data_IF_388280558286
#
_entry.id   IF_388280558286
#
_cell.length_a   1.000
_cell.length_b   1.000
_cell.length_c   1.000
_cell.angle_alpha   90.00
_cell.angle_beta   90.00
_cell.angle_gamma   90.00
#
_symmetry.space_group_name_H-M   'P 1'
#
loop_
_entity.id
_entity.type
_entity.pdbx_description
1 polymer ?
#
# COMPACT_ATOMS: atom_id res chain seq x y z
N UNK A 1 -3.29 -9.10 1.52
CA UNK A 1 -2.41 -8.17 0.91
C UNK A 1 -3.27 -7.45 -0.32
N UNK A 2 -3.77 -6.31 -0.89
CA UNK A 2 -4.91 -5.90 -1.74
C UNK A 2 -3.87 -6.56 -3.05
N UNK A 3 -4.82 -7.05 -3.93
CA UNK A 3 -4.29 -7.39 -5.38
C UNK A 3 -3.58 -7.00 -5.96
N UNK A 4 -3.45 -5.40 -5.94
CA UNK A 4 -2.90 -5.07 -6.36
C UNK A 4 -0.86 -4.68 -5.85
N UNK A 5 -1.02 -4.47 -4.56
CA UNK A 5 0.18 -4.95 -3.76
C UNK A 5 1.24 -6.44 -4.18
N UNK A 6 0.06 -7.64 -4.33
CA UNK A 6 0.53 -9.13 -4.98
C UNK A 6 0.88 -9.02 -6.17
N UNK A 7 0.09 -8.26 -7.22
CA UNK A 7 1.07 -7.87 -8.51
C UNK A 7 2.13 -7.38 -8.62
N UNK A 8 2.07 -6.17 -7.98
CA UNK A 8 3.18 -5.11 -7.79
C UNK A 8 4.88 -6.33 -7.41
N UNK A 9 4.52 -6.89 -6.38
CA UNK A 9 5.73 -7.87 -6.17
C UNK A 9 5.56 -8.95 -6.81
N UNK A 10 4.55 -9.40 -7.56
CA UNK A 10 5.18 -10.54 -8.28
C UNK A 10 5.71 -9.72 -9.73
N UNK A 11 5.70 -8.91 -10.04
CA UNK A 11 5.96 -7.93 -11.46
C UNK A 11 8.11 -7.70 -10.90
N UNK A 12 7.63 -6.95 -9.48
CA UNK A 12 8.92 -7.03 -9.26
C UNK A 12 10.19 -8.30 -9.46
N UNK A 13 9.43 -9.23 -8.88
CA UNK A 13 10.20 -10.93 -8.42
C UNK A 13 10.80 -11.41 -10.33
N UNK A 14 9.87 -11.11 -10.73
CA UNK A 14 9.57 -11.43 -12.56
C UNK A 14 11.28 -10.47 -13.31
N UNK A 15 11.11 -8.96 -12.87
CA UNK A 15 11.86 -8.33 -13.44
C UNK A 15 13.26 -8.50 -12.56
N UNK A 16 13.47 -8.98 -11.57
CA UNK A 16 15.09 -9.38 -10.81
C UNK A 16 15.25 -10.50 -11.35
N UNK A 17 14.30 -11.79 -11.17
CA UNK A 17 14.63 -12.81 -12.11
C UNK A 17 15.29 -12.53 -13.76
N UNK A 18 14.68 -12.00 -14.19
CA UNK A 18 14.66 -11.81 -15.70
C UNK A 18 16.34 -10.86 -15.98
N UNK A 19 16.56 -10.20 -14.77
CA UNK A 19 17.37 -8.93 -14.55
C UNK A 19 16.99 -7.59 -15.64
N UNK A 20 15.97 -7.31 -15.92
CA UNK A 20 15.52 -6.25 -16.24
C UNK A 20 14.89 -5.22 -15.49
N UNK A 21 14.67 -3.91 -16.25
CA UNK A 21 14.15 -2.67 -15.78
C UNK A 21 13.06 -3.02 -16.22
N UNK A 22 11.81 -2.83 -14.64
CA UNK A 22 10.40 -2.73 -14.77
C UNK A 22 9.78 -1.66 -14.97
N UNK A 23 9.19 -1.54 -15.86
CA UNK A 23 8.29 -0.86 -16.61
C UNK A 23 6.84 -0.07 -15.01
N UNK A 24 6.92 0.79 -15.07
CA UNK A 24 5.69 0.72 -14.05
C UNK A 24 4.78 2.22 -13.83
N UNK A 25 3.54 2.19 -13.53
CA UNK A 25 2.56 3.56 -13.71
C UNK A 25 2.69 4.13 -12.31
N UNK A 26 3.82 5.06 -11.88
CA UNK A 26 3.67 5.66 -10.86
C UNK A 26 2.34 6.32 -10.27
N UNK A 27 1.23 6.79 -11.23
CA UNK A 27 0.64 7.37 -11.07
C UNK A 27 -1.04 6.61 -10.86
N UNK A 28 -0.42 5.60 -10.21
CA UNK A 28 -1.45 4.81 -9.57
C UNK A 28 -2.03 5.31 -8.09
N UNK A 29 -3.48 5.31 -8.01
CA UNK A 29 -4.22 5.37 -6.81
C UNK A 29 -4.59 4.53 -6.00
N UNK A 30 -3.82 3.90 -4.89
CA UNK A 30 -4.59 3.08 -4.00
C UNK A 30 -5.52 3.26 -3.38
N UNK A 31 -6.29 4.62 -3.02
CA UNK A 31 -7.68 4.73 -2.73
C UNK A 31 -8.60 4.65 -3.74
N UNK A 32 -8.64 4.24 -4.70
CA UNK A 32 -9.66 4.20 -6.05
C UNK A 32 -10.93 2.86 -5.14
N UNK A 33 -10.61 1.80 -4.18
CA UNK A 33 -11.83 1.55 -3.92
C UNK A 33 -12.56 2.26 -2.77
N UNK A 34 -11.96 3.57 -2.23
CA UNK A 34 -12.44 4.07 -1.28
C UNK A 34 -12.75 5.47 -2.22
N UNK A 35 -12.72 5.94 -3.67
CA UNK A 35 -13.11 6.50 -3.80
C UNK A 35 -14.12 6.22 -5.17
N UNK A 36 -15.10 5.32 -4.37
CA UNK A 36 -15.86 5.12 -5.88
C UNK A 36 -15.58 4.51 -7.32
N UNK A 37 -14.22 3.57 -6.99
CA UNK A 37 -13.86 2.84 -8.03
C UNK A 37 -12.93 4.32 -9.27
N UNK A 38 -12.92 5.47 -9.35
CA UNK A 38 -12.62 6.23 -9.85
C UNK A 38 -11.15 6.58 -9.60
N UNK A 39 -10.04 6.50 -10.55
CA UNK A 39 -9.05 7.37 -10.33
C UNK A 39 -8.83 8.55 -9.83
N UNK A 40 -8.51 9.27 -8.65
CA UNK A 40 -8.22 10.78 -8.31
C UNK A 40 -6.82 11.20 -8.82
N UNK A 41 -7.46 12.36 -9.41
CA UNK A 41 -6.48 13.26 -9.94
C UNK A 41 -5.43 13.47 -9.48
N UNK A 42 -4.36 13.55 -9.33
CA UNK A 42 -3.37 13.96 -8.70
C UNK A 42 -2.60 13.17 -7.38
N UNK A 43 -3.21 12.15 -7.10
CA UNK A 43 -2.39 10.95 -6.70
C UNK A 43 -2.00 9.73 -7.28
N UNK A 44 -0.90 9.80 -6.51
CA UNK A 44 0.74 8.85 -6.78
C UNK A 44 0.93 7.54 -6.11
N UNK A 45 1.35 6.94 -6.21
CA UNK A 45 1.76 5.39 -5.74
C UNK A 45 3.19 5.93 -4.80
N UNK A 46 3.74 7.11 -4.67
CA UNK A 46 4.78 7.48 -3.97
C UNK A 46 4.53 8.07 -2.55
N UNK A 47 2.80 8.09 -2.66
CA UNK A 47 1.95 9.01 -1.48
C UNK A 47 1.62 7.92 -0.51
N UNK A 48 1.84 6.51 -0.82
CA UNK A 48 2.06 5.33 -0.37
C UNK A 48 2.96 4.19 0.09
N UNK A 49 3.98 4.06 -1.02
CA UNK A 49 4.93 3.31 -0.33
C UNK A 49 6.19 4.25 -1.37
N UNK A 50 7.51 3.71 -0.37
CA UNK A 50 8.67 4.13 -0.22
C UNK A 50 9.42 3.65 -1.85
N UNK A 51 8.84 4.55 -2.34
CA UNK A 51 9.53 4.46 -4.39
C UNK A 51 11.42 4.67 -4.51
N UNK A 52 11.66 5.31 -3.66
CA UNK A 52 13.14 5.35 -3.63
C UNK A 52 13.98 3.45 -3.12
N UNK A 53 13.02 3.34 -1.92
CA UNK A 53 13.32 1.61 -1.46
C UNK A 53 13.11 1.15 -3.06
N UNK A 54 12.08 1.29 -3.43
CA UNK A 54 11.70 0.30 -4.03
C UNK A 54 12.65 0.19 -5.36
N UNK A 55 13.35 1.32 -6.07
CA UNK A 55 14.19 1.16 -6.86
C UNK A 55 15.18 0.84 -6.42
N UNK A 56 16.14 0.94 -5.08
CA UNK A 56 17.35 0.49 -4.73
C UNK A 56 17.01 -1.27 -4.64
N UNK A 57 15.70 -2.16 -4.91
CA UNK A 57 15.61 -3.33 -5.00
C UNK A 57 15.51 -3.80 -6.48
N UNK A 58 14.81 -2.69 -7.56
CA UNK A 58 15.48 -3.65 -8.80
C UNK A 58 14.64 -2.01 -9.61
N UNK A 59 15.40 -2.31 -10.92
CA UNK A 59 15.44 -0.79 -11.54
C UNK A 59 14.07 -0.41 -11.84
N UNK A 60 13.35 0.58 -11.76
CA UNK A 60 11.72 0.91 -12.26
C UNK A 60 12.03 1.93 -13.42
N UNK A 61 11.28 1.82 -14.15
CA UNK A 61 11.19 3.41 -14.74
C UNK A 61 9.88 3.39 -15.22
N UNK A 62 9.19 5.11 -15.04
CA UNK A 62 7.97 5.72 -14.99
C UNK A 62 7.09 5.08 -16.31
N UNK A 63 5.98 4.89 -16.38
CA UNK A 63 5.84 4.22 -17.41
C UNK A 63 5.23 5.44 -18.82
N UNK A 64 5.00 6.47 -18.57
CA UNK A 64 4.94 7.56 -19.18
C UNK A 64 6.07 7.63 -19.95
N UNK A 65 7.41 8.47 -18.93
CA UNK A 65 8.70 8.30 -19.74
C UNK A 65 9.45 7.07 -20.17
N UNK A 66 9.15 5.84 -20.23
CA UNK A 66 9.46 4.73 -20.63
C UNK A 66 8.67 5.05 -22.36
N UNK A 67 7.29 5.47 -22.71
CA UNK A 67 6.68 5.15 -23.97
C UNK A 67 7.20 6.17 -24.45
N UNK A 68 7.63 7.93 -24.02
CA UNK A 68 8.19 8.54 -24.77
C UNK A 68 9.49 8.41 -25.31
N UNK A 69 10.49 7.94 -24.37
CA UNK A 69 11.64 7.35 -24.90
C UNK A 69 11.82 6.63 -25.70
N UNK A 70 10.51 5.32 -25.68
CA UNK A 70 10.25 3.96 -26.84
C UNK A 70 10.18 4.28 -27.99
N UNK A 71 9.13 5.31 -27.98
CA UNK A 71 8.74 5.92 -29.25
C UNK A 71 10.63 6.80 -30.07
N UNK A 72 10.65 7.78 -29.63
CA UNK A 72 11.97 8.29 -29.95
C UNK A 72 13.23 7.22 -30.73
N UNK A 73 13.55 5.56 -29.51
CA UNK A 73 14.47 4.93 -29.84
C UNK A 73 13.59 4.06 -31.49
N UNK A 74 12.45 4.17 -31.32
CA UNK A 74 11.96 2.88 -32.27
C UNK A 74 11.64 3.81 -33.66
N UNK A 75 12.01 5.19 -33.45
CA UNK A 75 12.40 6.23 -34.80
C UNK A 75 13.66 5.98 -35.60
N UNK A 76 14.61 5.39 -34.25
CA UNK A 76 16.20 5.35 -35.11
C UNK A 76 16.58 3.69 -35.54
N UNK A 77 15.40 2.70 -35.67
CA UNK A 77 15.53 1.60 -35.93
C UNK A 77 14.27 0.70 -34.92
N UNK A 78 14.35 -0.95 -35.95
CA UNK A 78 13.55 -1.44 -35.26
C UNK A 78 13.81 -2.17 -34.60
N UNK A 79 13.30 -1.65 -32.72
CA UNK A 79 13.06 -2.62 -31.18
C UNK A 79 12.36 -3.41 -31.39
N UNK A 80 12.61 -4.94 -30.92
CA UNK A 80 12.20 -5.87 -31.05
C UNK A 80 11.02 -6.11 -29.71
N UNK A 81 10.05 -6.67 -30.20
CA UNK A 81 8.98 -6.55 -28.53
C UNK A 81 8.57 -8.19 -28.78
N UNK A 82 8.66 -8.25 -27.58
CA UNK A 82 8.32 -9.92 -27.08
C UNK A 82 6.87 -9.72 -26.54
N UNK A 83 5.51 -10.01 -26.94
CA UNK A 83 4.47 -10.12 -26.56
C UNK A 83 4.28 -11.19 -25.89
N UNK A 84 3.63 -11.23 -24.45
CA UNK A 84 3.40 -13.07 -23.94
C UNK A 84 1.74 -12.78 -23.58
N UNK A 85 1.10 -13.30 -23.96
CA UNK A 85 -0.64 -13.53 -24.46
C UNK A 85 -1.42 -14.26 -23.10
N UNK A 86 -0.65 -14.91 -22.07
CA UNK A 86 -0.87 -15.49 -21.31
C UNK A 86 -0.66 -15.70 -19.53
N UNK A 87 -1.29 -15.23 -18.98
CA UNK A 87 -0.70 -14.95 -17.51
C UNK A 87 0.20 -16.50 -16.94
N UNK A 88 -0.27 -17.40 -17.09
CA UNK A 88 0.64 -18.59 -16.11
C UNK A 88 1.99 -19.44 -17.41
N UNK A 89 1.89 -18.14 -18.06
CA UNK A 89 3.76 -18.52 -19.14
C UNK A 89 4.77 -18.10 -17.97
N UNK A 90 5.22 -19.93 -17.39
CA UNK A 90 6.52 -18.98 -16.53
C UNK A 90 7.40 -17.98 -16.57
N UNK A 91 7.88 -17.23 -16.14
CA UNK A 91 9.23 -16.24 -16.59
C UNK A 91 10.42 -17.13 -17.48
N UNK A 92 10.44 -18.71 -16.87
CA UNK A 92 11.90 -19.06 -16.68
C UNK A 92 12.34 -19.35 -18.51
N UNK A 93 11.06 -19.44 -19.19
CA UNK A 93 10.86 -19.61 -20.86
C UNK A 93 11.45 -18.83 -21.56
N UNK A 94 11.40 -17.31 -20.66
CA UNK A 94 11.96 -15.90 -21.28
C UNK A 94 13.89 -15.75 -20.80
N UNK A 95 14.36 -16.49 -19.61
CA UNK A 95 15.41 -15.67 -19.21
C UNK A 95 16.19 -16.29 -20.04
N UNK A 96 16.37 -16.51 -21.53
CA UNK A 96 17.33 -16.58 -22.83
C UNK A 96 16.58 -15.72 -24.05
N UNK A 97 14.96 -14.65 -23.53
CA UNK A 97 14.80 -13.78 -24.40
C UNK A 97 16.10 -12.42 -24.54
N UNK A 98 15.87 -12.72 -26.03
CA UNK A 98 17.08 -11.32 -26.66
C UNK A 98 16.53 -9.69 -26.87
N UNK A 99 14.65 -9.83 -27.18
CA UNK A 99 13.94 -8.78 -26.92
C UNK A 99 14.47 -7.55 -26.18
N UNK A 100 14.37 -6.37 -26.56
CA UNK A 100 14.38 -5.55 -25.71
C UNK A 100 13.52 -5.13 -24.78
N UNK A 101 12.23 -4.87 -25.10
CA UNK A 101 10.83 -4.74 -24.62
C UNK A 101 10.30 -6.35 -24.36
N UNK A 102 9.82 -6.81 -23.27
CA UNK A 102 8.64 -8.17 -22.98
C UNK A 102 7.91 -7.35 -22.63
N UNK A 103 6.61 -7.56 -22.87
CA UNK A 103 5.36 -7.27 -22.83
C UNK A 103 4.31 -8.33 -22.08
N UNK A 104 3.76 -8.62 -20.73
CA UNK A 104 2.63 -8.94 -20.70
C UNK A 104 1.45 -8.64 -21.27
N UNK A 105 0.40 -9.13 -21.73
CA UNK A 105 -0.82 -8.87 -22.21
C UNK A 105 -1.82 -10.13 -21.46
N UNK A 106 -2.75 -9.32 -20.81
CA UNK A 106 -3.96 -10.62 -19.90
C UNK A 106 -4.73 -9.91 -21.00
N UNK A 107 -5.85 -10.79 -20.73
CA UNK A 107 -7.48 -10.49 -21.11
C UNK A 107 -8.08 -9.94 -20.71
N UNK A 108 -9.76 -9.69 -20.73
CA UNK A 108 -10.11 -8.38 -19.80
C UNK A 108 -10.84 -9.38 -19.17
N UNK A 109 -10.95 -10.92 -19.33
CA UNK A 109 -11.73 -11.42 -18.47
C UNK A 109 -11.09 -12.59 -17.15
N UNK A 110 -11.68 -12.07 -15.94
CA UNK A 110 -11.39 -12.18 -14.87
C UNK A 110 -12.13 -13.84 -14.72
N UNK A 111 -10.80 -14.80 -13.80
CA UNK A 111 -9.85 -14.41 -12.93
C UNK A 111 -8.54 -14.46 -13.29
N UNK A 112 -8.35 -14.45 -15.00
CA UNK A 112 -7.61 -14.77 -15.55
C UNK A 112 -6.51 -13.49 -16.16
N UNK A 113 -6.30 -12.36 -15.52
CA UNK A 113 -6.34 -11.10 -15.86
C UNK A 113 -5.48 -10.58 -14.63
N UNK A 114 -5.14 -11.47 -13.71
CA UNK A 114 -4.49 -10.41 -12.65
C UNK A 114 -3.11 -10.59 -12.62
N UNK A 115 -1.83 -9.82 -12.56
CA UNK A 115 -0.42 -10.12 -12.16
C UNK A 115 -0.11 -11.32 -11.47
N UNK A 116 -0.62 -11.16 -10.87
CA UNK A 116 -0.26 -12.24 -9.23
C UNK A 116 -0.24 -13.58 -10.03
N UNK A 117 -1.00 -14.10 -10.88
CA UNK A 117 -1.17 -15.07 -11.43
C UNK A 117 0.22 -15.87 -11.47
N UNK A 118 0.97 -14.31 -12.64
CA UNK A 118 2.19 -15.12 -12.97
C UNK A 118 3.19 -15.35 -12.24
N UNK A 119 3.25 -15.60 -10.57
CA UNK A 119 4.02 -15.63 -9.39
C UNK A 119 3.19 -17.25 -9.27
N UNK A 120 2.14 -17.54 -10.06
CA UNK A 120 1.84 -19.11 -9.13
C UNK A 120 2.07 -20.29 -10.05
N UNK A 121 1.62 -21.74 -9.60
CA UNK A 121 2.57 -22.69 -10.08
C UNK A 121 3.78 -23.16 -10.21
N UNK A 122 4.17 -23.15 -11.66
CA UNK A 122 5.86 -23.54 -11.44
C UNK A 122 6.55 -22.40 -10.97
N UNK A 123 6.11 -20.93 -11.40
CA UNK A 123 6.84 -19.79 -10.98
C UNK A 123 7.33 -19.39 -9.62
N UNK A 124 6.21 -20.18 -8.32
CA UNK A 124 5.88 -19.71 -7.10
C UNK A 124 7.47 -20.38 -6.40
N UNK A 125 8.41 -21.57 -6.90
CA UNK A 125 9.47 -21.56 -6.35
C UNK A 125 10.54 -20.64 -6.76
N UNK A 126 10.76 -19.88 -8.01
CA UNK A 126 11.33 -19.32 -8.69
C UNK A 126 11.34 -17.79 -8.19
N UNK A 127 10.59 -17.76 -8.65
CA UNK A 127 10.10 -16.20 -8.19
C UNK A 127 9.54 -15.80 -6.58
N UNK A 128 10.79 -15.51 -5.74
CA UNK A 128 10.25 -15.35 -4.58
C UNK A 128 10.50 -13.79 -4.59
N UNK A 129 9.13 -13.29 -4.35
CA UNK A 129 8.81 -11.89 -3.55
C UNK A 129 10.15 -11.05 -2.81
N UNK A 130 10.74 -10.40 -3.35
CA UNK A 130 12.07 -9.73 -2.44
C UNK A 130 11.32 -9.08 -0.72
N UNK A 131 11.83 -10.04 0.44
CA UNK A 131 11.31 -9.71 1.33
C UNK A 131 11.89 -8.53 1.43
N UNK A 132 10.84 -7.59 2.26
CA UNK A 132 10.58 -6.27 2.39
C UNK A 132 10.44 -5.19 1.44
N UNK A 133 10.46 -6.20 0.05
CA UNK A 133 10.24 -5.16 -1.05
C UNK A 133 9.56 -3.68 -0.78
N UNK A 134 8.14 -4.00 -0.52
CA UNK A 134 7.07 -2.91 -0.02
C UNK A 134 7.39 -2.33 1.06
N UNK A 135 8.05 -0.85 1.41
CA UNK A 135 7.69 -0.58 2.69
C UNK A 135 6.57 1.07 2.38
N UNK A 136 6.32 1.07 3.32
CA UNK A 136 5.45 2.64 3.13
C UNK A 136 6.21 3.91 3.65
N UNK A 137 5.55 4.75 2.70
CA UNK A 137 6.09 5.77 2.31
C UNK A 137 6.53 6.89 3.55
N UNK A 138 7.50 7.33 3.82
CA UNK A 138 8.22 8.07 5.32
C UNK A 138 7.14 8.85 5.21
N UNK A 139 6.63 9.83 4.49
CA UNK A 139 5.32 10.68 5.23
C UNK A 139 4.28 10.27 6.11
N UNK A 140 4.07 8.56 5.50
CA UNK A 140 3.02 8.46 6.47
C UNK A 140 3.62 7.45 7.44
N UNK A 141 4.89 7.02 7.80
CA UNK A 141 5.60 6.41 9.13
C UNK A 141 5.88 7.25 10.15
N UNK A 142 6.00 8.80 9.00
CA UNK A 142 5.85 10.29 10.41
C UNK A 142 4.87 9.99 10.85
N UNK A 143 4.14 9.98 10.86
CA UNK A 143 2.52 10.16 11.54
C UNK A 143 2.36 9.15 12.06
N UNK A 144 2.50 7.38 11.80
CA UNK A 144 2.67 6.14 12.99
C UNK A 144 3.30 7.12 14.22
N UNK A 145 4.68 7.45 14.17
CA UNK A 145 5.67 7.96 14.99
C UNK A 145 5.48 8.97 15.69
N UNK A 146 4.27 9.85 15.18
CA UNK A 146 3.71 10.81 15.72
C UNK A 146 2.49 10.59 16.62
N UNK A 147 1.39 9.56 16.58
CA UNK A 147 0.72 8.93 17.35
C UNK A 147 1.63 8.19 18.40
N UNK A 148 2.21 7.30 18.44
CA UNK A 148 2.76 6.37 18.67
C UNK A 148 4.08 7.41 20.20
N UNK A 149 4.23 8.67 19.69
CA UNK A 149 4.98 9.18 20.49
C UNK A 149 4.04 9.94 21.77
N UNK A 150 2.69 10.31 21.40
CA UNK A 150 1.86 11.23 22.04
C UNK A 150 1.33 9.85 23.11
N UNK A 151 1.09 8.80 22.81
CA UNK A 151 1.23 7.30 23.36
C UNK A 151 1.95 6.99 24.35
N UNK A 152 3.11 7.96 24.50
CA UNK A 152 4.73 7.68 25.02
C UNK A 152 5.01 6.22 24.78
N UNK A 153 4.81 5.17 23.62
CA UNK A 153 5.46 4.28 22.91
C UNK A 153 5.03 3.25 24.39
N UNK A 154 3.73 3.40 25.01
CA UNK A 154 3.19 2.64 26.11
C UNK A 154 1.79 2.60 26.09
N UNK A 155 1.20 1.67 25.18
CA UNK A 155 -0.34 1.39 24.86
C UNK A 155 -0.27 -0.03 24.26
N UNK A 156 -1.35 -0.49 24.66
CA UNK A 156 -1.65 -1.80 23.85
C UNK A 156 -2.61 -1.24 22.75
N UNK A 157 -3.28 -1.96 21.66
CA UNK A 157 -3.89 -2.44 20.86
C UNK A 157 -5.01 -3.34 20.68
N UNK A 158 -5.75 -2.62 19.67
CA UNK A 158 -7.17 -3.50 19.61
C UNK A 158 -7.62 -2.96 18.28
N UNK A 159 -7.28 -4.12 17.47
CA UNK A 159 -8.24 -4.19 16.00
C UNK A 159 -9.54 -4.71 16.03
N UNK A 160 -10.44 -4.03 15.66
CA UNK A 160 -12.13 -4.07 15.17
C UNK A 160 -12.40 -4.29 14.03
N UNK A 161 -13.14 -5.41 14.01
CA UNK A 161 -13.87 -5.98 12.66
C UNK A 161 -15.19 -6.64 12.97
N UNK A 162 -16.27 -5.61 12.37
CA UNK A 162 -17.92 -6.71 12.55
C UNK A 162 -18.60 -5.85 13.18
N UNK A 163 -19.76 -6.40 13.88
CA UNK A 163 -20.87 -5.35 13.92
C UNK A 163 -20.48 -4.96 15.58
N UNK A 164 -21.31 -4.25 15.92
CA UNK A 164 -20.83 -3.22 17.03
C UNK A 164 -20.81 -3.21 18.81
N UNK A 165 -22.34 -4.39 19.14
CA UNK A 165 -22.69 -4.97 20.22
C UNK A 165 -21.66 -5.83 20.67
N UNK A 166 -21.89 -6.81 20.16
CA UNK A 166 -20.59 -7.95 20.71
C UNK A 166 -19.44 -7.53 21.12
N UNK A 167 -18.79 -6.36 20.52
CA UNK A 167 -17.56 -5.73 20.47
C UNK A 167 -17.18 -4.68 21.63
N UNK A 168 -18.27 -4.26 21.89
CA UNK A 168 -17.80 -3.58 23.61
C UNK A 168 -17.66 -4.14 24.52
N UNK A 169 -18.20 -5.26 25.00
CA UNK A 169 -17.89 -6.03 26.18
C UNK A 169 -16.62 -6.35 26.10
N UNK A 170 -16.31 -7.58 24.94
CA UNK A 170 -14.78 -7.58 24.46
C UNK A 170 -13.76 -6.46 24.36
N UNK A 171 -13.36 -5.24 24.48
CA UNK A 171 -13.05 -4.16 24.09
C UNK A 171 -12.78 -4.08 25.87
N UNK A 172 -13.71 -3.86 26.60
CA UNK A 172 -13.99 -3.58 28.35
C UNK A 172 -13.19 -4.66 29.21
N UNK A 173 -13.35 -6.01 28.71
CA UNK A 173 -12.24 -7.09 29.07
C UNK A 173 -11.17 -6.58 28.60
N UNK A 174 -10.45 -6.17 27.66
CA UNK A 174 -8.77 -5.99 27.49
C UNK A 174 -8.33 -4.52 27.77
N UNK A 175 -9.89 -3.25 27.88
CA UNK A 175 -8.85 -2.61 28.17
C UNK A 175 -8.94 -1.77 30.01
N UNK A 176 -9.14 -3.08 30.36
CA UNK A 176 -9.07 -2.81 31.67
C UNK A 176 -7.85 -2.86 32.54
N UNK A 177 -7.31 -1.50 33.11
CA UNK A 177 -5.95 -1.12 33.62
C UNK A 177 -5.68 0.15 33.70
N UNK A 178 -6.24 1.20 33.06
CA UNK A 178 -5.17 2.37 33.24
C UNK A 178 -4.49 2.63 32.14
N UNK A 179 -3.97 2.03 31.42
CA UNK A 179 -3.09 1.83 30.20
C UNK A 179 -4.07 2.21 29.12
N UNK A 180 -2.85 3.23 27.98
CA UNK A 180 -3.21 3.66 27.03
C UNK A 180 -3.70 2.53 25.97
N UNK A 181 -4.86 2.61 25.11
CA UNK A 181 -5.34 1.65 24.61
C UNK A 181 -5.72 2.51 22.97
N UNK A 182 -4.85 2.01 22.03
CA UNK A 182 -5.21 2.38 20.13
C UNK A 182 -6.47 1.24 19.92
N UNK A 183 -7.30 2.10 19.40
CA UNK A 183 -8.66 1.02 18.34
C UNK A 183 -8.45 1.64 17.05
N UNK A 184 -8.23 0.04 16.43
CA UNK A 184 -7.87 0.53 15.05
C UNK A 184 -8.96 -0.37 14.65
N UNK A 185 -9.64 0.10 12.90
CA UNK A 185 -10.80 -0.57 12.83
C UNK A 185 -11.71 0.18 11.88
N UNK A 186 -12.30 -0.03 10.94
CA UNK A 186 -12.91 0.64 10.24
C UNK A 186 -14.55 0.69 10.42
N UNK A 187 -14.80 2.06 10.64
CA UNK A 187 -16.69 2.26 10.64
C UNK A 187 -16.77 2.21 12.22
N UNK A 188 -15.69 2.42 13.16
CA UNK A 188 -15.84 2.22 14.75
C UNK A 188 -16.35 3.61 15.30
N UNK A 189 -16.56 5.17 14.56
CA UNK A 189 -16.75 6.25 15.28
C UNK A 189 -17.46 6.09 16.35
N UNK A 190 -18.82 5.21 16.10
CA UNK A 190 -20.11 5.00 16.53
C UNK A 190 -19.87 4.81 18.22
N UNK A 191 -18.85 3.43 17.99
CA UNK A 191 -18.39 2.67 18.98
C UNK A 191 -17.53 3.45 20.08
N UNK A 192 -16.47 4.20 19.09
CA UNK A 192 -15.61 4.96 19.92
C UNK A 192 -16.47 6.01 20.67
N UNK A 193 -17.51 6.79 19.84
CA UNK A 193 -17.71 7.92 20.63
C UNK A 193 -18.06 7.61 22.21
N UNK A 194 -19.08 6.31 22.10
CA UNK A 194 -18.99 5.66 23.61
C UNK A 194 -18.31 4.94 24.48
N UNK A 195 -17.23 4.67 24.07
CA UNK A 195 -15.99 4.22 24.99
C UNK A 195 -15.22 5.71 25.81
N UNK A 196 -15.21 6.72 24.38
CA UNK A 196 -14.43 8.12 25.24
C UNK A 196 -15.19 8.58 25.94
N UNK A 197 -16.52 8.35 26.58
CA UNK A 197 -17.18 8.99 27.50
C UNK A 197 -17.09 8.16 28.70
N UNK A 198 -16.43 6.81 28.34
CA UNK A 198 -16.20 6.24 29.66
C UNK A 198 -14.55 5.76 29.92
N UNK A 199 -14.04 5.96 29.14
CA UNK A 199 -12.63 5.88 28.88
C UNK A 199 -11.17 6.71 28.29
N UNK A 200 -10.95 7.25 29.21
CA UNK A 200 -10.21 8.59 28.85
C UNK A 200 -8.61 8.32 28.36
N UNK A 201 -8.28 7.16 28.69
CA UNK A 201 -7.51 6.52 28.13
C UNK A 201 -7.53 5.40 26.71
N UNK A 202 -8.45 5.45 26.04
CA UNK A 202 -8.68 5.14 24.64
C UNK A 202 -8.45 6.25 23.53
N UNK A 203 -7.96 5.93 22.43
CA UNK A 203 -7.39 6.73 21.73
C UNK A 203 -7.27 5.45 20.47
N UNK A 204 -7.81 6.60 19.05
CA UNK A 204 -7.75 5.96 17.56
C UNK A 204 -7.33 7.02 16.50
N UNK A 205 -7.51 6.47 15.80
CA UNK A 205 -6.54 7.19 14.47
C UNK A 205 -7.33 8.79 14.69
N UNK A 206 -8.45 9.26 14.48
CA UNK A 206 -9.48 10.30 14.35
C UNK A 206 -8.68 11.42 15.40
N UNK A 207 -8.44 10.80 16.26
CA UNK A 207 -7.95 11.67 17.71
C UNK A 207 -6.68 12.23 17.65
N UNK A 208 -5.92 12.02 15.95
CA UNK A 208 -4.83 12.78 16.17
C UNK A 208 -4.75 13.19 14.66
N UNK A 209 -5.85 13.74 14.28
CA UNK A 209 -5.76 14.50 12.96
C UNK A 209 -4.45 15.63 13.03
N UNK A 210 -4.21 16.51 14.23
CA UNK A 210 -3.34 17.52 13.46
C UNK A 210 -2.27 17.13 13.33
N UNK A 211 -2.22 15.61 12.63
CA UNK A 211 -0.97 15.19 12.13
C UNK A 211 -1.13 14.81 10.87
N UNK A 212 -2.10 15.62 10.05
CA UNK A 212 -2.06 15.30 8.55
C UNK A 212 -3.46 16.21 7.95
N UNK A 213 -4.14 16.81 9.18
CA UNK A 213 -5.22 18.26 8.77
C UNK A 213 -4.31 19.32 8.24
N UNK A 214 -5.18 20.32 7.45
CA UNK A 214 -4.48 21.06 6.87
C UNK A 214 -3.80 22.44 7.38
N UNK A 215 -2.69 22.69 7.12
CA UNK A 215 -1.65 23.51 7.94
C UNK A 215 -0.65 22.35 8.78
N UNK A 216 -0.93 21.14 8.76
CA UNK A 216 0.19 20.00 9.57
C UNK A 216 1.36 20.24 8.51
N UNK A 217 2.42 19.93 9.17
CA UNK A 217 3.97 19.36 8.45
C UNK A 217 3.39 18.24 7.45
N UNK A 218 2.83 17.24 7.49
CA UNK A 218 2.73 16.41 6.36
C UNK A 218 2.02 16.84 5.26
N UNK A 219 0.63 17.87 5.51
CA UNK A 219 0.08 18.50 4.43
C UNK A 219 0.58 19.33 3.50
N UNK A 220 1.40 20.40 4.14
CA UNK A 220 2.43 20.82 3.91
C UNK A 220 3.63 20.50 2.45
N UNK A 221 3.84 19.23 3.47
CA UNK A 221 5.18 18.99 2.94
C UNK A 221 4.22 18.00 1.13
N UNK A 222 3.23 16.70 1.57
CA UNK A 222 2.81 16.42 0.65
C UNK A 222 2.19 17.41 -0.37
N UNK A 223 1.88 18.79 -0.05
CA UNK A 223 1.33 19.37 -0.91
C UNK A 223 2.67 19.90 -2.25
N UNK A 224 3.82 20.31 -1.33
CA UNK A 224 4.70 20.92 -2.06
C UNK A 224 5.63 19.63 -3.22
N UNK A 225 5.32 18.46 -2.59
CA UNK A 225 5.86 17.03 -3.43
C UNK A 225 4.75 17.00 -4.53
N UNK A 226 3.46 17.21 -4.26
CA UNK A 226 2.56 17.52 -5.59
C UNK A 226 2.85 18.52 -6.25
N UNK A 227 3.58 19.64 -6.34
CA UNK A 227 3.33 20.22 -7.21
C UNK A 227 2.02 21.76 -6.74
N UNK A 228 2.27 22.00 -5.01
CA UNK A 228 1.48 22.73 -4.81
C UNK A 228 -0.04 22.62 -4.70
N UNK A 229 -0.40 20.89 -5.29
CA UNK A 229 -1.89 20.64 -4.93
C UNK A 229 -2.06 19.84 -4.08
N UNK A 230 -3.22 20.41 -2.99
CA UNK A 230 -3.29 19.65 -1.79
C UNK A 230 -3.25 18.16 -1.94
N UNK A 231 -3.13 17.01 -1.28
CA UNK A 231 -3.18 15.90 -0.89
C UNK A 231 -4.21 15.79 0.35
N UNK A 232 -4.86 14.64 -0.34
CA UNK A 232 -6.11 14.51 0.96
C UNK A 232 -5.82 13.32 2.05
N UNK A 233 -6.15 12.84 3.19
CA UNK A 233 -5.50 12.33 4.16
C UNK A 233 -6.39 10.89 4.10
N UNK A 234 -6.51 9.80 2.87
CA UNK A 234 -7.58 8.89 2.16
C UNK A 234 -7.74 7.86 3.42
N UNK A 235 -9.04 7.20 2.65
CA UNK A 235 -9.00 5.89 3.46
C UNK A 235 -7.90 5.05 3.40
N UNK A 236 -7.55 4.90 2.06
CA UNK A 236 -6.03 4.26 1.98
C UNK A 236 -5.24 4.46 3.26
N UNK A 237 -4.85 5.37 2.90
CA UNK A 237 -3.76 6.31 3.83
C UNK A 237 -4.18 5.88 5.41
N UNK A 238 -5.23 6.63 5.84
CA UNK A 238 -5.90 5.85 7.32
C UNK A 238 -5.43 4.58 7.63
N UNK A 239 -6.04 3.67 6.88
CA UNK A 239 -6.30 2.39 7.21
C UNK A 239 -4.81 1.63 7.28
N UNK A 240 -4.11 2.39 6.63
CA UNK A 240 -2.27 1.79 6.77
C UNK A 240 -1.91 2.44 7.36
N UNK A 241 -1.98 4.05 8.11
CA UNK A 241 -1.53 4.11 9.29
C UNK A 241 -1.86 3.91 10.48
N UNK A 242 -3.33 3.27 10.43
CA UNK A 242 -3.80 2.75 11.69
C UNK A 242 -3.80 0.85 11.77
N UNK A 243 -3.54 0.44 10.78
CA UNK A 243 -2.91 -0.84 10.96
C UNK A 243 -1.75 -0.91 11.55
N UNK A 244 -0.44 0.05 11.14
CA UNK A 244 0.76 0.11 11.02
C UNK A 244 1.01 0.83 13.05
N UNK A 245 0.09 1.04 13.38
CA UNK A 245 -0.22 1.82 15.15
C UNK A 245 -0.47 0.24 15.57
N UNK A 246 -1.61 -0.34 15.00
CA UNK A 246 -2.12 -1.48 16.23
C UNK A 246 -0.65 -2.28 16.05
N UNK A 247 0.24 -2.32 15.14
CA UNK A 247 0.98 -3.76 15.20
C UNK A 247 2.08 -3.28 16.20
N UNK A 248 1.99 -2.09 16.42
CA UNK A 248 3.12 -1.19 17.72
C UNK A 248 2.93 -1.29 18.93
N UNK A 249 1.44 -1.87 19.54
CA UNK A 249 1.13 -1.44 20.66
C UNK A 249 1.44 -2.99 21.30
N UNK A 250 1.99 -3.12 23.07
CA UNK A 250 2.43 -3.84 23.49
C UNK A 250 2.23 -5.53 23.05
N UNK A 251 0.91 -5.19 23.56
CA UNK A 251 -0.58 -6.44 23.71
C UNK A 251 -1.15 -5.80 22.45
N UNK A 252 -2.11 -7.41 21.50
CA UNK A 252 -2.29 -7.04 20.43
C UNK A 252 -3.42 -7.66 20.39
N UNK A 253 -4.95 -7.34 20.30
CA UNK A 253 -6.07 -8.31 20.26
C UNK A 253 -7.03 -7.88 19.20
N UNK A 254 -7.33 -8.84 18.82
CA UNK A 254 -8.13 -8.70 17.40
C UNK A 254 -9.81 -8.85 17.95
N UNK A 255 -10.51 -8.64 17.85
CA UNK A 255 -12.03 -8.64 18.42
C UNK A 255 -12.62 -8.34 16.99
N UNK A 256 -13.12 -9.93 16.32
CA UNK A 256 -13.74 -10.12 15.30
C UNK A 256 -15.33 -10.59 16.05
N UNK A 257 -16.49 -10.00 15.12
CA UNK A 257 -17.86 -10.55 15.45
C UNK A 257 -18.08 -11.55 14.64
#
# INVERSE_FOLDING_TARGET
MPHYLRSLLCALAEARYLNRTLVVDLSLCLAASYAGGMPEEGKRLAFYIDIEHLQSMVGIVEHKQFWEDWDRWGAQGQLGVRIIEDTRVAPIKFSKARDPLIVRKFGDVEPGNYWYNVCEGEAERMLRPPQGAIRWAPSLMHIVDGIISRMQGDFDSVHVGGDGENLRGRIEENVNGGRQVYVAGEGINILVDVLKLKYSNVHYLDGFEELWETDSKWFLEMKRLNGGVPVEFDGYMRELVDKEVFLKGKKKFEVFG
#
